data_IF_587516751339
#
_entry.id   IF_587516751339
#
_cell.length_a   1.000
_cell.length_b   1.000
_cell.length_c   1.000
_cell.angle_alpha   90.00
_cell.angle_beta   90.00
_cell.angle_gamma   90.00
#
_symmetry.space_group_name_H-M   'P 1'
#
loop_
_entity.id
_entity.type
_entity.pdbx_description
1 polymer ?
#
# COMPACT_ATOMS: atom_id res chain seq x y z
N UNK A 1 -0.55 1.45 -12.29
CA UNK A 1 0.68 1.38 -10.75
C UNK A 1 1.09 0.50 -10.91
N UNK A 2 1.78 0.11 -12.09
CA UNK A 2 2.97 -0.51 -12.02
C UNK A 2 4.24 0.07 -11.36
N UNK A 3 4.22 1.15 -12.22
CA UNK A 3 5.43 2.26 -11.88
C UNK A 3 5.52 2.65 -10.06
N UNK A 4 4.00 3.12 -9.92
CA UNK A 4 3.56 3.93 -8.45
C UNK A 4 3.78 2.64 -7.51
N UNK A 5 3.40 1.09 -7.51
CA UNK A 5 4.02 0.01 -6.78
C UNK A 5 5.24 0.05 -6.60
N UNK A 6 6.10 0.13 -7.82
CA UNK A 6 7.85 -0.16 -7.66
C UNK A 6 8.19 1.17 -6.85
N UNK A 7 7.74 2.51 -6.92
CA UNK A 7 8.27 3.73 -6.61
C UNK A 7 8.11 3.08 -4.97
N UNK A 8 6.58 2.65 -4.53
CA UNK A 8 6.36 2.85 -3.12
C UNK A 8 7.32 1.40 -2.70
N UNK A 9 7.44 0.13 -2.87
CA UNK A 9 8.33 -1.18 -2.85
C UNK A 9 9.93 -0.16 -2.66
N UNK A 10 10.15 0.62 -3.11
CA UNK A 10 11.55 1.46 -3.03
C UNK A 10 11.58 2.27 -2.23
N UNK A 11 11.02 3.35 -1.99
CA UNK A 11 10.56 4.43 -0.90
C UNK A 11 10.23 3.90 0.67
N UNK A 12 9.62 2.32 0.54
CA UNK A 12 8.72 1.70 1.86
C UNK A 12 9.74 0.50 2.49
N UNK A 13 10.66 0.10 1.47
CA UNK A 13 11.30 -1.40 1.46
C UNK A 13 10.40 -2.20 1.77
N UNK A 14 9.25 -2.30 0.73
CA UNK A 14 8.42 -3.69 1.04
C UNK A 14 8.72 -4.33 -0.67
N UNK A 15 8.24 -5.40 -0.21
CA UNK A 15 8.24 -6.29 -1.38
C UNK A 15 7.33 -5.75 -2.50
N UNK A 16 7.74 -6.12 -3.98
CA UNK A 16 6.89 -4.93 -5.14
C UNK A 16 5.69 -6.01 -4.96
N UNK A 17 5.31 -7.08 -4.28
CA UNK A 17 4.02 -7.60 -4.42
C UNK A 17 2.87 -6.61 -3.22
N UNK A 18 3.32 -6.83 -2.31
CA UNK A 18 3.08 -6.01 -1.37
C UNK A 18 2.41 -4.38 -1.61
N UNK A 19 3.34 -4.04 -2.05
CA UNK A 19 3.34 -2.23 -3.16
C UNK A 19 2.36 -2.24 -3.87
N UNK A 20 1.73 -3.45 -4.70
CA UNK A 20 0.79 -3.75 -6.07
C UNK A 20 -0.52 -3.70 -4.95
N UNK A 21 -0.88 -3.90 -3.78
CA UNK A 21 -2.17 -3.86 -3.44
C UNK A 21 -2.24 -2.12 -2.95
N UNK A 22 -1.19 -1.62 -2.77
CA UNK A 22 -1.12 -0.19 -1.56
C UNK A 22 -1.22 0.75 -3.21
N UNK A 23 -0.65 0.56 -4.33
CA UNK A 23 -0.92 1.21 -5.50
C UNK A 23 -2.35 1.07 -5.94
N UNK A 24 -2.84 -0.13 -6.19
CA UNK A 24 -3.97 -0.32 -6.00
C UNK A 24 -5.17 0.75 -5.25
N UNK A 25 -5.31 0.26 -4.03
CA UNK A 25 -5.69 1.26 -3.74
C UNK A 25 -5.72 2.59 -4.11
N UNK A 26 -4.40 3.16 -3.78
CA UNK A 26 -4.63 4.64 -4.11
C UNK A 26 -5.03 4.80 -5.61
N UNK A 27 -5.46 4.13 -6.37
CA UNK A 27 -6.18 4.38 -7.82
C UNK A 27 -7.85 4.02 -7.43
N UNK A 28 -8.05 2.76 -6.79
CA UNK A 28 -9.49 2.75 -6.44
C UNK A 28 -10.36 2.57 -5.29
N UNK A 29 -9.45 3.19 -4.41
CA UNK A 29 -10.19 3.00 -2.93
C UNK A 29 -9.73 2.96 -1.95
N UNK A 30 -10.65 2.32 -1.09
CA UNK A 30 -10.20 2.11 0.41
C UNK A 30 -9.27 0.37 0.40
N UNK A 31 -8.31 0.60 1.34
CA UNK A 31 -7.37 -0.86 1.62
C UNK A 31 -7.86 -1.58 2.47
N UNK A 32 -8.27 -2.95 2.80
CA UNK A 32 -8.01 -3.89 3.60
C UNK A 32 -6.96 -4.94 3.96
N UNK A 33 -6.40 -4.79 5.42
CA UNK A 33 -4.99 -5.92 5.22
C UNK A 33 -4.98 -6.41 6.64
N UNK A 34 -4.64 -7.36 7.01
CA UNK A 34 -4.15 -7.86 8.38
C UNK A 34 -2.71 -7.65 8.71
N UNK A 35 -1.75 -7.45 7.92
CA UNK A 35 -0.67 -6.70 8.35
C UNK A 35 -0.52 -5.42 8.60
N UNK A 36 0.22 -5.10 9.41
CA UNK A 36 -0.05 -3.52 10.82
C UNK A 36 1.45 -3.14 9.75
N UNK A 37 2.43 -3.45 9.12
CA UNK A 37 3.46 -2.76 8.44
C UNK A 37 2.94 -2.27 6.82
N UNK A 38 1.72 -2.92 6.49
CA UNK A 38 1.02 -2.73 5.14
C UNK A 38 0.13 -0.96 5.17
N UNK A 39 -0.86 -1.61 6.77
CA UNK A 39 -2.11 -0.36 7.17
C UNK A 39 -0.86 1.37 7.63
N UNK A 40 0.22 1.11 8.10
CA UNK A 40 0.91 2.02 8.67
C UNK A 40 1.69 2.44 7.16
N UNK A 41 1.81 1.76 6.30
CA UNK A 41 2.39 2.50 4.90
C UNK A 41 0.95 2.91 4.32
N UNK A 42 -0.25 2.43 4.13
CA UNK A 42 -1.37 3.07 3.83
C UNK A 42 -1.82 4.14 4.53
N UNK A 43 -1.46 4.43 5.60
CA UNK A 43 -1.78 5.73 6.13
C UNK A 43 -1.32 6.75 6.05
N UNK A 44 0.28 6.49 5.31
CA UNK A 44 1.08 7.37 5.58
C UNK A 44 1.20 7.71 3.97
N UNK A 45 0.59 6.88 2.73
CA UNK A 45 0.02 7.68 1.64
C UNK A 45 -1.60 7.89 1.81
N UNK A 46 -1.97 8.38 2.74
CA UNK A 46 -3.47 8.98 2.93
C UNK A 46 -4.32 7.60 2.05
N UNK A 47 -4.15 6.63 1.67
CA UNK A 47 -5.46 6.07 1.80
C UNK A 47 -6.11 5.06 2.90
N UNK A 48 -7.59 5.12 2.49
CA UNK A 48 -8.09 4.79 4.22
C UNK A 48 -8.01 3.32 4.53
N UNK A 49 -7.80 2.81 5.42
CA UNK A 49 -7.48 1.28 5.55
C UNK A 49 -8.03 0.67 6.85
N UNK A 50 -8.31 -0.23 6.81
CA UNK A 50 -8.87 -1.51 7.92
C UNK A 50 -8.03 -2.31 7.87
N UNK A 51 -7.79 -2.33 9.66
CA UNK A 51 -6.10 -3.61 10.22
C UNK A 51 -7.42 -4.23 10.46
N UNK A 52 -7.57 -5.59 10.55
CA UNK A 52 -8.01 -6.71 10.90
C UNK A 52 -7.41 -8.02 11.43
#
# INVERSE_FOLDING_TARGET
YLDAALQIALDYGVTFYDSLYLAQAQKYGEFLTSDEEQADIANQLGIKVYLI
#
